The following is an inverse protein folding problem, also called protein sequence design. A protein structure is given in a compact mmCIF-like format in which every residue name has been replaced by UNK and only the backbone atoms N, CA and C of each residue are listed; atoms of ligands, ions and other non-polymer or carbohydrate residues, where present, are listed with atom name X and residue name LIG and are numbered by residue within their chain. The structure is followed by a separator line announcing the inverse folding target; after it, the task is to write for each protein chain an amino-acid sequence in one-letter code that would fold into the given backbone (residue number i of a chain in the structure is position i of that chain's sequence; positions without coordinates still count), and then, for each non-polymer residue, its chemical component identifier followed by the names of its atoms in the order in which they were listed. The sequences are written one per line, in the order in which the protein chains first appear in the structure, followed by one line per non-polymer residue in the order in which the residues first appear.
data_IF_747303268823
#
_entry.id   IF_747303268823
#
_cell.length_a   1.000
_cell.length_b   1.000
_cell.length_c   1.000
_cell.angle_alpha   90.00
_cell.angle_beta   90.00
_cell.angle_gamma   90.00
#
_symmetry.space_group_name_H-M   'P 1'
#
loop_
_entity.id
_entity.type
_entity.pdbx_description
1 polymer ?
#
# COMPACT_ATOMS: atom_id res chain seq x y z
N UNK A 1 2.80 -0.63 -24.73
CA UNK A 1 2.98 -1.31 -23.29
C UNK A 1 1.29 -1.20 -22.63
N UNK A 2 1.10 -1.51 -21.78
CA UNK A 2 -0.37 -1.82 -21.58
C UNK A 2 -0.29 -2.30 -20.08
N UNK A 3 -1.01 -2.23 -18.96
CA UNK A 3 -1.01 -2.55 -17.44
C UNK A 3 -1.76 -3.99 -17.72
N UNK A 4 -1.88 -4.34 -16.39
CA UNK A 4 -2.58 -6.01 -15.77
C UNK A 4 -4.15 -5.66 -16.27
N UNK A 5 -4.98 -4.95 -16.80
CA UNK A 5 -6.64 -4.86 -16.92
C UNK A 5 -6.88 -5.97 -17.89
N UNK A 6 -7.64 -7.09 -17.31
CA UNK A 6 -7.92 -8.08 -18.12
C UNK A 6 -8.54 -8.26 -19.57
N UNK A 7 -8.91 -6.67 -19.77
CA UNK A 7 -9.66 -6.86 -21.28
C UNK A 7 -9.08 -5.88 -22.83
N UNK A 8 -9.07 -5.11 -22.80
CA UNK A 8 -8.61 -3.90 -23.96
C UNK A 8 -7.02 -4.14 -24.08
N UNK A 9 -6.10 -3.89 -22.43
CA UNK A 9 -4.75 -4.22 -22.51
C UNK A 9 -4.46 -5.31 -22.64
N UNK A 10 -5.18 -6.71 -22.16
CA UNK A 10 -4.93 -7.95 -22.61
C UNK A 10 -4.68 -8.66 -23.83
N UNK A 11 -5.73 -7.88 -24.71
CA UNK A 11 -6.06 -8.53 -26.06
C UNK A 11 -4.66 -7.48 -26.98
N UNK A 12 -4.44 -6.22 -26.72
CA UNK A 12 -3.30 -5.18 -26.92
C UNK A 12 -2.05 -6.39 -26.69
N UNK A 13 -2.13 -7.02 -25.63
CA UNK A 13 -0.32 -7.78 -25.28
C UNK A 13 -0.52 -9.18 -26.17
N UNK A 14 -1.51 -9.71 -26.58
CA UNK A 14 -1.34 -10.88 -27.01
C UNK A 14 -1.60 -10.62 -28.55
N UNK A 15 -2.07 -9.44 -29.12
CA UNK A 15 -1.86 -9.11 -30.18
C UNK A 15 -0.74 -8.95 -30.66
N UNK A 16 -0.29 -7.60 -30.17
CA UNK A 16 1.60 -7.85 -30.26
C UNK A 16 2.64 -9.32 -30.05
N UNK A 17 1.86 -9.94 -29.61
CA UNK A 17 3.00 -10.94 -29.93
C UNK A 17 2.91 -11.52 -30.94
N UNK A 18 1.54 -12.02 -31.32
CA UNK A 18 0.97 -12.69 -32.97
C UNK A 18 1.90 -11.79 -33.82
N UNK A 19 2.38 -10.48 -33.70
CA UNK A 19 2.69 -9.75 -34.84
C UNK A 19 4.15 -9.82 -34.49
N UNK A 20 4.84 -10.29 -33.79
CA UNK A 20 6.06 -10.16 -33.19
C UNK A 20 6.40 -8.80 -32.94
N UNK A 21 5.54 -8.07 -32.35
CA UNK A 21 5.91 -6.74 -31.69
C UNK A 21 6.56 -6.86 -30.37
N UNK A 22 7.77 -6.21 -29.94
CA UNK A 22 7.90 -6.23 -28.37
C UNK A 22 7.10 -5.65 -27.35
N UNK A 23 6.86 -6.14 -26.71
CA UNK A 23 5.33 -5.55 -25.31
C UNK A 23 5.56 -5.71 -23.65
N UNK A 24 5.39 -4.47 -23.46
CA UNK A 24 6.09 -4.91 -21.76
C UNK A 24 4.35 -4.50 -20.93
N UNK A 25 4.03 -5.73 -20.14
CA UNK A 25 3.19 -5.26 -19.46
C UNK A 25 3.59 -4.98 -17.95
N UNK A 26 3.10 -4.02 -17.62
CA UNK A 26 3.28 -3.18 -16.03
C UNK A 26 2.08 -3.35 -15.36
N UNK A 27 2.35 -4.88 -14.15
CA UNK A 27 1.35 -4.64 -13.33
C UNK A 27 1.28 -3.71 -12.03
N UNK A 28 0.31 -2.94 -12.00
CA UNK A 28 -0.34 -2.03 -11.23
C UNK A 28 0.05 -2.41 -9.73
N UNK A 29 -0.59 -3.80 -9.17
CA UNK A 29 -0.24 -4.15 -7.70
C UNK A 29 0.26 -5.09 -7.83
N UNK A 30 -0.52 -6.06 -6.82
CA UNK A 30 0.02 -7.68 -6.68
C UNK A 30 -0.19 -8.48 -8.10
N UNK A 31 -1.50 -8.39 -8.56
CA UNK A 31 -1.31 -9.36 -9.75
C UNK A 31 -2.29 -10.60 -8.97
N UNK A 32 -2.91 -10.70 -7.85
CA UNK A 32 -3.30 -12.11 -7.59
C UNK A 32 -4.31 -12.92 -7.62
N UNK A 33 -4.71 -12.22 -9.23
CA UNK A 33 -5.89 -13.21 -9.76
C UNK A 33 -5.23 -13.33 -11.04
N UNK A 34 -5.01 -12.05 -11.85
CA UNK A 34 -4.32 -11.79 -13.01
C UNK A 34 -3.04 -12.69 -13.20
N UNK A 35 -2.29 -12.87 -12.22
CA UNK A 35 -1.20 -14.15 -12.54
C UNK A 35 -1.38 -15.79 -13.03
N UNK A 36 -2.69 -16.05 -13.18
CA UNK A 36 -2.94 -16.77 -13.86
C UNK A 36 -2.96 -17.08 -15.38
N UNK A 37 -2.81 -16.01 -16.12
CA UNK A 37 -2.50 -15.77 -17.14
C UNK A 37 -1.32 -14.77 -17.71
N UNK A 38 -0.65 -13.96 -17.20
CA UNK A 38 0.39 -12.85 -17.07
C UNK A 38 1.49 -14.09 -16.45
N UNK A 39 1.49 -14.87 -15.62
CA UNK A 39 2.34 -15.94 -15.04
C UNK A 39 2.85 -16.91 -16.25
N UNK A 40 1.52 -17.04 -17.65
CA UNK A 40 1.83 -18.01 -18.20
C UNK A 40 3.61 -17.14 -19.30
N UNK A 41 4.35 -18.29 -19.74
CA UNK A 41 5.22 -17.64 -20.77
C UNK A 41 4.91 -17.13 -21.53
N UNK A 42 5.70 -16.38 -22.15
CA UNK A 42 4.90 -15.85 -23.45
C UNK A 42 3.83 -14.53 -23.57
N UNK A 43 3.90 -14.39 -22.62
CA UNK A 43 2.26 -13.61 -21.99
C UNK A 43 2.57 -12.18 -23.37
N UNK A 44 4.06 -11.35 -22.00
CA UNK A 44 4.18 -10.37 -22.97
C UNK A 44 6.02 -10.36 -22.88
N UNK A 45 6.87 -9.51 -23.71
CA UNK A 45 8.24 -9.55 -23.65
C UNK A 45 8.64 -9.61 -22.37
N UNK A 46 8.20 -8.39 -21.90
CA UNK A 46 8.51 -7.84 -20.20
C UNK A 46 7.66 -7.96 -19.74
N UNK A 47 7.26 -8.38 -18.13
CA UNK A 47 6.59 -8.42 -17.25
C UNK A 47 7.18 -6.81 -16.00
N UNK A 48 7.24 -5.95 -15.73
CA UNK A 48 7.43 -5.04 -14.42
C UNK A 48 6.45 -4.76 -13.47
N UNK A 49 6.99 -5.32 -12.43
CA UNK A 49 6.44 -5.89 -11.14
C UNK A 49 6.86 -4.79 -9.98
N UNK A 50 6.09 -4.84 -9.13
CA UNK A 50 6.00 -3.75 -7.95
C UNK A 50 7.05 -4.29 -7.26
N UNK A 51 7.56 -5.66 -6.50
CA UNK A 51 8.87 -5.77 -5.58
C UNK A 51 8.77 -7.42 -6.14
N UNK A 52 9.85 -7.93 -5.01
CA UNK A 52 10.40 -9.29 -5.07
C UNK A 52 9.42 -10.22 -5.08
N UNK A 53 8.36 -9.94 -3.78
CA UNK A 53 7.16 -10.55 -3.49
C UNK A 53 6.41 -11.03 -4.66
N UNK A 54 6.05 -9.81 -5.61
CA UNK A 54 5.20 -10.14 -6.95
C UNK A 54 5.88 -11.20 -7.69
N UNK A 55 7.30 -10.44 -8.15
CA UNK A 55 8.34 -11.59 -8.92
C UNK A 55 8.31 -13.03 -8.66
N UNK A 56 8.47 -13.26 -7.20
CA UNK A 56 8.36 -14.34 -6.99
C UNK A 56 7.00 -15.28 -7.15
N UNK A 57 5.68 -14.93 -7.28
CA UNK A 57 4.64 -15.04 -7.23
C UNK A 57 4.54 -15.64 -9.16
N UNK A 58 5.13 -14.54 -9.41
CA UNK A 58 5.20 -14.68 -11.33
C UNK A 58 5.83 -15.91 -11.09
N UNK A 59 7.08 -16.18 -10.92
CA UNK A 59 7.72 -17.26 -11.23
C UNK A 59 7.53 -18.59 -10.71
N UNK A 60 6.76 -18.92 -9.65
CA UNK A 60 5.93 -19.91 -9.33
C UNK A 60 5.05 -20.21 -10.24
N UNK A 61 4.20 -19.35 -10.92
CA UNK A 61 3.35 -19.85 -11.80
C UNK A 61 4.05 -20.16 -13.36
N UNK A 62 5.16 -20.21 -13.78
CA UNK A 62 5.83 -20.52 -14.35
C UNK A 62 6.13 -19.36 -15.68
N UNK A 63 6.63 -18.16 -14.85
CA UNK A 63 7.32 -16.79 -15.52
C UNK A 63 8.63 -17.19 -15.91
N UNK A 64 9.25 -17.11 -16.73
CA UNK A 64 10.29 -16.91 -16.69
C UNK A 64 10.91 -15.94 -16.06
N UNK A 65 12.17 -15.92 -15.60
CA UNK A 65 13.20 -14.63 -14.84
C UNK A 65 13.69 -13.59 -15.32
N UNK A 66 13.78 -13.78 -16.24
CA UNK A 66 14.66 -12.71 -17.59
C UNK A 66 13.74 -11.84 -18.15
N UNK A 67 12.37 -12.77 -17.25
CA UNK A 67 10.98 -11.69 -18.56
C UNK A 67 10.40 -10.93 -17.61
N UNK A 68 10.68 -11.30 -16.48
CA UNK A 68 10.53 -10.14 -15.13
C UNK A 68 11.29 -9.44 -14.29
N UNK A 69 10.61 -8.08 -14.46
CA UNK A 69 11.68 -6.57 -13.97
C UNK A 69 11.11 -6.38 -12.98
N UNK A 70 11.79 -6.44 -11.70
CA UNK A 70 11.08 -5.44 -10.38
C UNK A 70 11.58 -4.02 -10.56
N UNK A 71 10.34 -3.27 -10.92
CA UNK A 71 10.45 -2.08 -10.96
C UNK A 71 9.79 -0.87 -9.91
N UNK A 72 8.87 -1.35 -9.51
CA UNK A 72 7.81 -0.59 -8.49
C UNK A 72 7.04 -0.13 -9.45
N UNK A 73 5.82 0.68 -9.27
CA UNK A 73 4.79 1.26 -9.62
C UNK A 73 5.08 3.00 -9.93
N UNK A 74 5.23 3.27 -11.47
CA UNK A 74 4.77 4.90 -11.25
C UNK A 74 3.82 5.61 -10.69
N UNK A 75 2.83 5.16 -10.53
CA UNK A 75 1.84 6.17 -9.63
C UNK A 75 2.13 6.17 -8.33
N UNK A 76 3.04 5.77 -7.83
CA UNK A 76 3.96 5.80 -6.44
C UNK A 76 5.14 6.80 -6.48
N UNK A 77 5.09 7.01 -7.29
CA UNK A 77 6.49 8.01 -7.47
C UNK A 77 7.06 9.07 -6.98
N UNK A 78 5.85 9.71 -7.16
CA UNK A 78 4.94 10.96 -5.71
C UNK A 78 5.57 10.84 -4.61
N UNK A 79 5.34 9.63 -3.86
CA UNK A 79 5.40 9.36 -2.82
C UNK A 79 6.81 9.39 -1.94
N UNK A 80 7.73 9.27 -3.11
CA UNK A 80 9.11 9.38 -2.66
C UNK A 80 10.05 10.76 -3.30
N UNK A 81 8.71 11.66 -3.64
CA UNK A 81 9.52 13.05 -4.12
C UNK A 81 9.89 14.10 -3.03
N UNK A 82 10.76 14.85 -3.08
CA UNK A 82 11.45 15.99 -2.69
C UNK A 82 10.33 16.79 -2.17
N UNK A 83 9.30 17.24 -3.02
CA UNK A 83 8.35 17.70 -2.74
C UNK A 83 7.63 17.22 -1.66
N UNK A 84 6.91 15.90 -1.99
CA UNK A 84 6.13 15.47 -0.88
C UNK A 84 6.93 15.15 0.52
N UNK A 85 8.01 14.77 0.77
CA UNK A 85 8.80 15.21 1.68
C UNK A 85 8.69 16.36 2.29
N UNK A 86 9.21 17.40 1.59
CA UNK A 86 9.05 18.78 2.13
C UNK A 86 7.52 19.52 2.75
N UNK A 87 6.64 19.23 1.95
CA UNK A 87 4.96 19.11 1.79
C UNK A 87 4.92 18.76 3.52
N UNK A 88 5.11 17.30 3.27
CA UNK A 88 4.88 16.46 4.75
C UNK A 88 5.86 17.49 5.90
N UNK A 89 6.58 17.59 5.78
CA UNK A 89 7.45 18.25 6.99
C UNK A 89 6.64 19.60 7.61
N UNK A 90 6.12 20.40 5.80
CA UNK A 90 5.38 22.22 6.52
C UNK A 90 4.06 21.86 7.01
N UNK A 91 3.74 20.32 6.64
CA UNK A 91 2.18 19.81 7.32
C UNK A 91 2.24 19.30 8.76
N UNK A 92 3.44 18.96 9.08
CA UNK A 92 3.49 18.67 10.51
C UNK A 92 4.13 19.26 11.38
N UNK A 93 4.63 20.24 10.78
CA UNK A 93 4.71 21.97 11.48
C UNK A 93 3.78 22.50 12.03
N UNK A 94 2.95 22.88 10.44
CA UNK A 94 1.45 23.70 10.82
C UNK A 94 0.32 22.94 12.01
N UNK A 95 0.88 21.29 11.93
CA UNK A 95 -0.30 21.04 13.08
C UNK A 95 0.36 20.79 14.33
N UNK A 96 1.74 21.44 14.71
CA UNK A 96 1.99 21.45 15.54
C UNK A 96 2.37 19.89 15.79
N UNK A 97 2.94 19.32 14.72
CA UNK A 97 3.38 17.73 15.54
C UNK A 97 4.81 17.66 15.57
N UNK A 98 5.40 18.73 16.12
CA UNK A 98 7.08 18.36 16.32
C UNK A 98 7.21 18.18 17.83
N UNK A 99 5.74 17.95 18.69
CA UNK A 99 6.27 18.25 19.81
C UNK A 99 6.85 17.02 20.69
N UNK A 100 7.53 15.71 19.93
CA UNK A 100 8.05 14.69 20.62
C UNK A 100 7.55 13.95 20.13
N UNK A 101 5.94 13.84 20.25
CA UNK A 101 4.72 13.20 20.52
C UNK A 101 4.81 12.34 19.04
N UNK A 102 4.65 10.60 19.02
CA UNK A 102 4.38 9.59 18.29
C UNK A 102 2.81 9.82 17.85
N UNK A 103 3.10 10.70 16.62
CA UNK A 103 1.54 10.34 15.62
C UNK A 103 1.15 9.81 14.69
N UNK A 104 0.30 8.62 14.92
CA UNK A 104 0.05 7.39 14.21
C UNK A 104 -1.45 7.49 13.46
N UNK A 105 -1.18 7.51 12.48
CA UNK A 105 -2.39 7.74 11.30
C UNK A 105 -3.28 6.45 11.04
N UNK A 106 -4.63 6.28 11.80
CA UNK A 106 -5.48 5.02 11.15
C UNK A 106 -6.45 5.89 9.85
N UNK A 107 -5.93 5.16 8.58
CA UNK A 107 -6.34 5.33 7.72
C UNK A 107 -7.88 4.23 7.67
N UNK A 108 -9.02 4.52 8.13
CA UNK A 108 -10.01 3.53 8.21
C UNK A 108 -10.23 3.26 6.35
N UNK A 109 -11.00 1.70 6.62
CA UNK A 109 -11.34 1.07 5.37
C UNK A 109 -13.02 0.73 5.43
N UNK A 110 -13.97 1.01 4.60
CA UNK A 110 -15.05 0.45 5.01
C UNK A 110 -15.18 -1.37 4.94
N UNK A 111 -15.01 -2.19 5.88
CA UNK A 111 -15.86 -3.46 6.02
C UNK A 111 -17.03 -4.04 5.81
N UNK A 112 -17.56 -5.15 4.73
CA UNK A 112 -18.43 -5.04 4.41
C UNK A 112 -19.06 -6.41 5.33
N UNK A 113 -20.36 -6.78 5.32
CA UNK A 113 -21.08 -7.79 5.80
C UNK A 113 -20.50 -9.13 4.74
N UNK A 114 -20.18 -8.87 3.31
CA UNK A 114 -19.96 -9.53 2.49
C UNK A 114 -18.98 -9.75 1.36
N UNK A 115 -18.06 -10.63 1.00
CA UNK A 115 -17.05 -10.29 0.20
C UNK A 115 -17.84 -9.96 -1.00
N UNK A 116 -17.60 -9.01 -1.98
CA UNK A 116 -18.68 -8.39 -3.54
C UNK A 116 -18.18 -10.23 -4.28
N UNK A 117 -17.00 -10.83 -4.18
CA UNK A 117 -16.87 -11.94 -5.25
C UNK A 117 -16.22 -13.16 -4.90
N UNK A 118 -16.47 -13.95 -3.75
CA UNK A 118 -16.40 -14.60 -2.80
C UNK A 118 -17.26 -14.66 -1.39
N UNK A 119 -17.96 -16.05 -0.91
CA UNK A 119 -18.99 -16.52 0.11
C UNK A 119 -18.69 -15.91 1.51
N UNK A 120 -17.21 -15.32 1.71
CA UNK A 120 -16.79 -14.55 3.00
C UNK A 120 -17.43 -13.60 3.63
N UNK A 121 -17.80 -14.08 5.03
CA UNK A 121 -18.25 -12.92 5.78
C UNK A 121 -17.59 -11.89 6.62
N UNK A 122 -17.96 -10.62 6.44
CA UNK A 122 -16.67 -10.04 7.26
C UNK A 122 -17.82 -9.44 8.52
N UNK A 123 -17.42 -8.49 9.11
CA UNK A 123 -17.56 -7.81 10.11
C UNK A 123 -17.23 -5.70 10.07
N UNK A 124 -18.32 -5.38 9.52
CA UNK A 124 -18.65 -3.98 9.66
C UNK A 124 -18.35 -3.01 11.39
N UNK A 125 -18.51 -3.71 11.90
CA UNK A 125 -17.83 -3.05 12.77
C UNK A 125 -16.13 -2.92 13.42
N UNK A 126 -15.52 -3.79 12.35
CA UNK A 126 -14.19 -3.73 12.78
C UNK A 126 -13.36 -2.59 11.93
N UNK A 127 -13.63 -1.51 11.00
CA UNK A 127 -13.23 -0.27 11.55
C UNK A 127 -13.12 0.73 12.26
N UNK A 128 -14.27 0.26 13.22
CA UNK A 128 -14.76 1.10 14.36
C UNK A 128 -14.01 0.90 15.83
N UNK A 129 -13.82 -0.45 15.63
CA UNK A 129 -13.28 -1.65 16.82
C UNK A 129 -11.82 -1.06 16.67
N UNK A 130 -10.87 -0.90 15.54
CA UNK A 130 -9.53 -0.60 15.54
C UNK A 130 -9.56 0.74 15.95
N UNK A 131 -10.51 1.81 15.62
CA UNK A 131 -10.33 3.55 16.12
C UNK A 131 -10.41 3.23 17.43
N UNK A 132 -11.10 2.11 18.07
CA UNK A 132 -11.72 2.46 19.63
C UNK A 132 -10.25 2.43 20.28
N UNK A 133 -9.80 1.20 19.95
CA UNK A 133 -8.03 0.47 20.41
C UNK A 133 -7.50 1.86 20.70
N UNK A 134 -6.94 2.49 19.21
CA UNK A 134 -5.96 3.10 18.94
C UNK A 134 -6.66 4.83 20.18
N UNK A 135 -8.08 4.96 19.69
CA UNK A 135 -8.61 6.31 20.85
C UNK A 135 -8.09 5.80 22.53
N UNK A 136 -8.03 4.70 22.74
CA UNK A 136 -7.72 4.38 24.32
C UNK A 136 -6.06 4.05 24.35
N UNK A 137 -5.30 3.95 23.44
CA UNK A 137 -4.54 3.36 23.40
C UNK A 137 -3.68 5.15 23.88
N UNK A 138 -4.54 6.09 22.93
CA UNK A 138 -4.20 7.99 23.03
C UNK A 138 -4.52 7.95 24.43
N UNK A 139 -5.57 7.99 25.03
CA UNK A 139 -5.77 8.31 25.82
C UNK A 139 -5.40 7.82 27.05
N UNK A 140 -4.77 6.88 27.84
CA UNK A 140 -3.60 6.16 28.20
C UNK A 140 -2.21 6.46 27.81
N UNK A 141 -1.81 6.43 27.13
CA UNK A 141 -0.66 7.10 27.17
C UNK A 141 -0.21 8.50 26.23
N UNK A 142 0.18 8.78 27.11
CA UNK A 142 0.34 10.56 27.18
C UNK A 142 1.82 10.84 26.00
N UNK A 143 2.13 9.91 25.13
CA UNK A 143 3.35 9.85 24.51
C UNK A 143 2.86 9.78 22.87
N UNK A 144 1.15 9.56 22.83
CA UNK A 144 0.60 9.44 21.42
C UNK A 144 0.19 10.43 21.37
N UNK A 145 0.01 10.52 19.82
CA UNK A 145 -1.55 11.26 19.25
C UNK A 145 -1.97 10.32 18.34
N UNK A 146 -3.37 10.81 17.88
CA UNK A 146 -3.84 10.21 17.00
C UNK A 146 -4.13 10.88 15.80
N UNK A 147 -4.54 10.37 14.33
CA UNK A 147 -5.10 10.95 13.26
C UNK A 147 -5.79 10.10 12.65
N UNK A 148 -7.38 10.50 12.78
CA UNK A 148 -7.74 9.76 12.28
C UNK A 148 -8.56 10.56 10.53
N UNK A 149 -8.46 9.19 9.62
CA UNK A 149 -8.51 9.20 8.52
C UNK A 149 -9.45 8.62 7.93
N UNK A 150 -10.90 8.89 7.70
CA UNK A 150 -12.32 8.05 7.28
C UNK A 150 -11.92 7.90 5.28
N UNK A 151 -13.13 6.57 4.96
CA UNK A 151 -12.54 6.45 3.59
C UNK A 151 -14.03 7.71 2.91
N UNK A 152 -13.88 8.05 1.59
CA UNK A 152 -14.49 9.07 1.30
C UNK A 152 -16.07 8.44 0.92
N UNK A 153 -15.67 7.17 1.11
CA UNK A 153 -17.47 6.32 1.32
C UNK A 153 -17.86 6.17 2.65
N UNK A 154 -16.98 6.10 3.86
CA UNK A 154 -17.74 5.95 4.94
C UNK A 154 -18.70 7.48 5.16
N UNK A 155 -19.57 7.59 6.49
CA UNK A 155 -20.88 8.77 6.26
C UNK A 155 -20.58 8.22 7.95
N UNK A 156 -19.45 8.53 8.21
CA UNK A 156 -19.18 8.72 10.00
C UNK A 156 -19.13 10.21 10.00
N UNK A 157 -19.58 11.20 11.35
CA UNK A 157 -18.85 12.24 11.74
C UNK A 157 -17.64 11.99 12.68
N UNK A 158 -16.83 12.54 12.36
CA UNK A 158 -15.59 12.50 13.43
C UNK A 158 -15.78 13.38 14.79
N UNK A 159 -15.35 12.71 15.44
CA UNK A 159 -15.57 12.81 16.77
C UNK A 159 -14.17 13.31 18.05
N UNK A 160 -14.01 14.77 18.08
CA UNK A 160 -12.82 14.81 18.59
C UNK A 160 -12.38 14.36 19.97
N UNK A 161 -11.51 14.60 20.60
CA UNK A 161 -10.42 14.15 21.63
C UNK A 161 -9.57 14.51 21.84
N UNK A 162 -8.96 14.98 23.20
CA UNK A 162 -7.20 15.17 23.30
C UNK A 162 -6.36 14.58 22.56
N UNK A 163 -5.44 14.70 21.87
CA UNK A 163 -4.73 14.70 20.71
C UNK A 163 -5.17 13.37 20.03
N UNK A 164 -6.23 13.81 19.66
CA UNK A 164 -7.34 12.84 18.55
C UNK A 164 -7.80 13.62 17.64
N UNK A 165 -7.41 13.63 16.43
CA UNK A 165 -7.17 14.83 15.16
C UNK A 165 -8.05 14.49 13.83
N UNK A 166 -8.37 15.04 13.45
CA UNK A 166 -9.05 14.48 12.07
C UNK A 166 -8.17 14.91 10.58
N UNK A 167 -8.16 14.08 10.17
CA UNK A 167 -7.48 14.24 8.65
C UNK A 167 -8.61 14.25 7.48
N UNK A 168 -8.90 15.47 7.31
CA UNK A 168 -10.28 15.17 5.91
C UNK A 168 -9.45 14.58 4.20
N UNK A 169 -10.06 13.99 3.53
CA UNK A 169 -9.98 13.44 2.26
C UNK A 169 -9.80 14.12 1.12
N UNK A 170 -9.72 16.03 1.44
CA UNK A 170 -9.12 16.84 0.93
C UNK A 170 -7.75 17.02 0.98
N UNK A 171 -7.50 16.31 1.95
CA UNK A 171 -5.67 16.48 2.60
C UNK A 171 -5.29 15.64 1.55
N UNK A 172 -4.07 16.38 0.79
CA UNK A 172 -3.23 15.24 0.30
C UNK A 172 -2.11 14.32 1.21
N UNK A 173 -2.81 12.50 0.54
CA UNK A 173 -2.35 11.67 1.52
C UNK A 173 -0.69 11.53 1.47
N UNK A 174 -0.27 11.64 0.52
CA UNK A 174 1.32 12.04 0.03
C UNK A 174 2.14 12.78 1.38
N UNK A 175 1.59 14.20 1.35
CA UNK A 175 2.26 15.02 2.11
C UNK A 175 1.54 14.36 3.83
N UNK A 176 0.62 13.73 4.21
CA UNK A 176 0.26 13.75 5.20
C UNK A 176 0.65 11.88 5.65
N UNK A 177 1.25 10.94 5.05
CA UNK A 177 2.33 10.36 5.07
C UNK A 177 3.66 10.29 5.74
N UNK A 178 4.41 11.59 4.86
CA UNK A 178 5.46 11.98 5.76
C UNK A 178 5.52 13.10 6.81
N UNK A 179 4.18 13.41 7.33
CA UNK A 179 3.58 14.28 8.32
C UNK A 179 4.02 13.05 9.59
N UNK A 180 3.28 11.92 9.30
CA UNK A 180 3.51 10.90 10.68
C UNK A 180 4.27 9.74 10.81
N UNK A 181 4.25 9.06 11.69
CA UNK A 181 5.41 8.50 12.36
C UNK A 181 4.81 6.63 11.99
N UNK A 182 3.45 6.35 12.69
CA UNK A 182 3.40 5.39 12.21
C UNK A 182 1.85 5.68 11.63
N UNK A 183 1.97 4.18 10.63
CA UNK A 183 0.14 4.18 9.76
C UNK A 183 -0.32 2.64 10.26
N UNK A 184 -1.88 2.95 10.64
CA UNK A 184 -2.49 1.59 11.32
C UNK A 184 -3.49 1.70 9.96
N UNK A 185 -3.77 0.35 8.87
CA UNK A 185 -4.47 0.03 8.09
C UNK A 185 -5.27 -1.31 8.53
N UNK A 186 -6.40 -1.54 7.52
CA UNK A 186 -6.69 -3.03 7.31
C UNK A 186 -6.18 -3.27 5.93
N UNK A 187 -7.23 -3.85 5.02
CA UNK A 187 -6.79 -3.75 3.69
C UNK A 187 -7.41 -2.46 3.07
N UNK A 188 -6.00 -1.36 2.73
CA UNK A 188 -6.13 -0.14 2.16
C UNK A 188 -4.84 -0.02 1.61
N UNK A 189 -4.83 0.47 0.23
CA UNK A 189 -3.79 0.88 -0.79
C UNK A 189 -3.11 1.92 -0.32
N UNK A 190 -3.58 2.43 1.10
CA UNK A 190 -2.72 3.64 2.17
C UNK A 190 -1.40 2.93 2.80
N UNK A 191 -2.14 1.81 2.77
CA UNK A 191 -0.70 0.68 3.43
C UNK A 191 0.48 0.56 2.95
N UNK A 192 0.39 0.40 1.24
CA UNK A 192 1.04 0.53 0.79
C UNK A 192 2.25 1.56 -0.23
N UNK A 193 1.52 2.60 0.28
CA UNK A 193 1.74 3.95 -0.22
C UNK A 193 2.45 4.62 0.96
N UNK A 194 1.89 4.25 2.48
CA UNK A 194 3.17 4.43 3.31
C UNK A 194 4.19 3.83 3.70
N UNK A 195 4.19 2.48 3.06
CA UNK A 195 5.10 2.08 3.14
C UNK A 195 6.52 2.34 2.34
N UNK A 196 5.91 2.36 1.06
CA UNK A 196 6.86 3.33 0.11
C UNK A 196 6.93 4.56 0.60
N UNK A 197 6.73 5.24 1.38
CA UNK A 197 7.15 6.56 2.38
C UNK A 197 7.76 5.95 2.95
N UNK A 198 8.23 5.41 3.52
CA UNK A 198 9.13 5.00 4.10
C UNK A 198 8.67 4.74 5.97
N UNK A 199 7.22 5.15 6.11
CA UNK A 199 6.76 5.04 7.24
C UNK A 199 6.46 2.95 7.65
N UNK A 200 6.42 3.18 9.06
CA UNK A 200 6.23 2.00 10.18
C UNK A 200 4.85 1.26 8.97
N UNK A 201 4.49 0.50 9.06
CA UNK A 201 3.08 -0.04 8.73
C UNK A 201 2.60 -1.08 9.45
N UNK A 202 1.26 -0.83 9.66
CA UNK A 202 0.48 -1.74 10.81
C UNK A 202 -0.64 -2.02 9.83
N UNK A 203 -1.07 -3.51 9.59
CA UNK A 203 -2.10 -4.01 9.32
C UNK A 203 -2.91 -5.01 10.00
N UNK A 204 -3.81 -4.34 10.47
CA UNK A 204 -4.97 -5.60 10.91
C UNK A 204 -5.18 -6.38 10.38
N UNK A 205 -5.19 -7.71 10.23
CA UNK A 205 -5.89 -8.94 9.40
C UNK A 205 -7.30 -9.91 9.69
N UNK A 206 -7.76 -8.87 10.46
CA UNK A 206 -9.27 -9.07 10.34
C UNK A 206 -10.20 -8.78 9.37
N UNK A 207 -9.84 -8.52 8.39
CA UNK A 207 -10.58 -7.78 7.47
C UNK A 207 -10.73 -8.93 6.10
N UNK A 208 -12.11 -9.14 5.96
CA UNK A 208 -12.18 -9.73 4.59
C UNK A 208 -11.60 -9.89 3.38
N UNK A 209 -11.07 -8.73 3.17
CA UNK A 209 -9.97 -7.97 2.36
C UNK A 209 -8.92 -8.55 2.20
N UNK A 210 -8.11 -8.98 3.56
CA UNK A 210 -6.63 -9.43 3.88
C UNK A 210 -6.17 -10.09 3.21
N UNK A 211 -7.01 -11.70 2.52
CA UNK A 211 -6.02 -12.32 1.50
C UNK A 211 -6.09 -11.75 0.35
N UNK A 212 -6.27 -10.63 0.19
CA UNK A 212 -6.73 -9.76 -1.13
C UNK A 212 -5.20 -8.40 -1.59
N UNK A 213 -4.74 -8.20 -0.04
CA UNK A 213 -3.61 -6.99 -0.11
C UNK A 213 -2.67 -8.08 0.58
N UNK A 214 -2.27 -9.18 1.44
CA UNK A 214 -1.55 -10.00 1.62
C UNK A 214 -0.26 -9.22 2.61
N UNK A 215 -0.14 -7.45 2.90
CA UNK A 215 0.76 -7.26 3.40
C UNK A 215 1.79 -7.60 4.18
N UNK A 216 1.97 -8.39 5.06
CA UNK A 216 2.78 -8.96 6.05
C UNK A 216 3.42 -10.02 5.25
N UNK A 217 2.67 -10.90 4.60
CA UNK A 217 3.61 -12.21 3.76
C UNK A 217 4.04 -11.25 2.57
N UNK A 218 3.97 -10.07 2.02
CA UNK A 218 4.52 -9.40 1.14
C UNK A 218 5.67 -8.19 1.85
N UNK A 219 5.84 -8.51 2.97
CA UNK A 219 6.69 -7.82 3.98
C UNK A 219 6.37 -5.91 3.76
N UNK A 220 5.36 -5.66 3.70
CA UNK A 220 4.76 -3.73 3.03
C UNK A 220 4.36 -3.82 4.93
N UNK A 221 4.31 -4.84 5.52
CA UNK A 221 3.10 -4.23 6.95
C UNK A 221 3.28 -5.22 7.97
N UNK A 222 3.60 -5.26 9.36
CA UNK A 222 3.18 -6.03 10.26
C UNK A 222 1.87 -6.31 10.39
N UNK A 223 1.35 -7.45 10.35
CA UNK A 223 0.46 -8.09 10.19
C UNK A 223 0.02 -8.53 11.78
N UNK A 224 -1.32 -7.73 12.44
CA UNK A 224 -1.68 -8.09 13.83
C UNK A 224 -3.41 -9.03 13.47
N UNK A 225 -3.45 -10.32 14.33
CA UNK A 225 -4.56 -10.91 13.80
C UNK A 225 -5.71 -11.08 14.46
N UNK A 226 -5.24 -9.38 15.44
CA UNK A 226 -6.58 -8.87 16.36
C UNK A 226 -6.47 -7.50 16.44
N UNK A 227 -7.26 -6.51 15.82
CA UNK A 227 -7.65 -5.43 16.28
C UNK A 227 -7.65 -5.04 18.21
N UNK A 228 -7.41 -6.66 18.97
CA UNK A 228 -6.99 -6.64 19.64
C UNK A 228 -5.16 -5.89 20.25
N UNK A 229 -4.81 -6.41 18.98
CA UNK A 229 -3.17 -5.91 19.38
C UNK A 229 -2.43 -4.91 18.37
N UNK A 230 -3.29 -4.02 17.99
CA UNK A 230 -3.10 -3.34 17.30
C UNK A 230 -2.15 -2.35 18.29
N UNK A 231 -2.59 -2.22 19.54
CA UNK A 231 -2.17 -0.97 20.41
C UNK A 231 -0.35 -1.30 21.18
N UNK A 232 -0.57 -2.75 21.23
CA UNK A 232 0.82 -3.07 21.08
C UNK A 232 1.88 -3.12 20.11
N UNK A 233 1.47 -3.72 19.12
CA UNK A 233 2.38 -3.49 17.53
C UNK A 233 2.47 -1.63 17.71
N UNK A 234 1.27 -0.62 17.57
CA UNK A 234 2.01 0.63 17.75
C UNK A 234 3.29 1.14 18.45
N UNK A 235 2.96 0.83 19.69
CA UNK A 235 4.24 0.54 20.86
C UNK A 235 5.08 0.24 20.35
N UNK A 236 5.21 -0.85 19.99
CA UNK A 236 6.70 -1.69 19.41
C UNK A 236 7.36 -0.86 18.12
N UNK A 237 6.21 -0.87 17.38
CA UNK A 237 6.60 0.25 15.74
C UNK A 237 7.27 1.49 16.17
N UNK A 238 6.80 2.24 17.11
CA UNK A 238 7.14 3.60 18.01
C UNK A 238 8.71 3.10 18.49
N UNK A 239 9.20 2.41 19.10
CA UNK A 239 10.05 2.13 19.19
C UNK A 239 11.01 1.39 18.39
N UNK A 240 11.03 1.44 17.38
CA UNK A 240 12.05 1.08 16.17
C UNK A 240 11.97 -0.04 15.68
N UNK A 241 11.12 -1.15 16.03
CA UNK A 241 10.67 -2.66 15.68
C UNK A 241 9.78 -2.62 14.61
N UNK A 242 10.17 -1.68 13.49
CA UNK A 242 9.30 -1.56 12.12
C UNK A 242 9.68 -2.23 10.98
N UNK A 243 8.67 -3.08 10.25
CA UNK A 243 9.45 -3.67 9.12
C UNK A 243 9.46 -2.83 7.85
N UNK A 244 11.03 -2.75 7.71
CA UNK A 244 10.86 -2.08 6.44
C UNK A 244 11.48 -2.32 5.23
N UNK A 245 10.16 -1.49 4.25
CA UNK A 245 9.52 -2.15 3.42
C UNK A 245 10.85 -1.93 2.23
N UNK A 246 11.10 -2.60 1.07
CA UNK A 246 12.15 -2.37 0.45
C UNK A 246 11.45 -2.20 -0.72
N UNK A 247 11.58 -1.26 -1.48
CA UNK A 247 11.18 -0.79 -3.23
C UNK A 247 12.17 -1.32 -3.75
N UNK A 248 12.21 -2.01 -5.39
CA UNK A 248 13.14 -2.49 -6.18
C UNK A 248 14.51 -1.55 -6.05
N UNK A 249 15.61 -2.61 -6.52
CA UNK A 249 16.95 -2.49 -6.19
C UNK A 249 18.09 -1.02 -6.88
N UNK A 250 17.40 -0.11 -7.53
CA UNK A 250 18.07 0.58 -8.35
C UNK A 250 17.11 2.02 -7.69
N UNK A 251 18.21 3.22 -7.05
CA UNK A 251 17.62 4.65 -6.54
C UNK A 251 17.10 5.40 -7.92
N UNK A 252 16.35 4.70 -8.38
CA UNK A 252 15.75 5.63 -9.60
C UNK A 252 14.33 5.60 -9.67
N UNK A 253 13.40 6.19 -10.03
CA UNK A 253 11.97 6.28 -9.84
C UNK A 253 11.81 4.98 -11.02
N UNK A 254 10.03 4.18 -10.17
CA UNK A 254 9.52 3.23 -11.17
C UNK A 254 9.46 3.88 -12.87
N UNK A 255 8.89 5.01 -12.71
CA UNK A 255 9.00 5.09 -14.42
C UNK A 255 10.11 5.35 -14.70
N UNK A 256 11.48 5.90 -14.08
CA UNK A 256 12.50 5.52 -14.65
C UNK A 256 13.14 4.46 -14.81
N UNK A 257 12.78 3.43 -14.48
CA UNK A 257 13.20 2.09 -14.36
C UNK A 257 12.33 1.53 -15.83
N UNK A 258 11.34 1.65 -15.93
CA UNK A 258 9.97 1.49 -17.04
C UNK A 258 10.43 2.00 -18.28
N UNK A 259 10.97 3.30 -18.66
CA UNK A 259 11.76 3.98 -19.44
C UNK A 259 13.05 2.55 -19.64
N UNK A 260 13.59 2.59 -19.07
CA UNK A 260 15.06 1.78 -19.03
C UNK A 260 14.78 0.22 -19.76
N UNK A 261 13.57 -0.18 -19.67
CA UNK A 261 13.16 -1.30 -19.96
C UNK A 261 12.22 -1.53 -21.38
N UNK A 262 11.80 -0.83 -21.84
CA UNK A 262 11.06 0.15 -22.94
C UNK A 262 12.47 0.10 -23.68
N UNK A 263 13.52 1.05 -23.89
CA UNK A 263 14.80 1.48 -24.37
C UNK A 263 15.41 0.18 -24.65
N UNK A 264 15.43 -0.93 -23.54
CA UNK A 264 16.22 -2.21 -23.62
C UNK A 264 15.75 -2.98 -24.82
N UNK A 265 14.44 -2.35 -25.28
CA UNK A 265 13.72 -3.87 -26.44
C UNK A 265 13.93 -2.94 -27.76
N UNK A 266 14.30 -1.74 -27.82
CA UNK A 266 13.96 -1.44 -29.09
C UNK A 266 15.69 -1.24 -29.52
N UNK A 267 16.32 -2.09 -28.67
CA UNK A 267 18.07 -1.45 -29.56
C UNK A 267 18.44 -3.31 -29.45
#
# INVERSE_FOLDING_TARGET
MATNSPRAERAAIMAAGQLGIPSICAVDLFALQEVQWIGQPGYATRVCVLNDSVRRMFLEHGRRSEEIIVTGNPAFDRLTSVAAVDAGAALRQARGWNDGLTTVLWASQIEPERHPFTDRCGDPTLPRRVEARLRALVASDPSFRLVVRYHPSERVQFRAAPRVEFSATSENIADLLHAVDVVVVTASTVGLEAAIAGRPVISVDESIFTPDTRYAEMGVARGVASANEVASAVREAAAGAGVAFSQGQSGRSATGEILRVMDSLLS
#
